data_IF_089294077271
#
_entry.id   IF_089294077271
#
_cell.length_a   1.000
_cell.length_b   1.000
_cell.length_c   1.000
_cell.angle_alpha   90.00
_cell.angle_beta   90.00
_cell.angle_gamma   90.00
#
_symmetry.space_group_name_H-M   'P 1'
#
loop_
_entity.id
_entity.type
_entity.pdbx_description
1 polymer ?
#
# COMPACT_ATOMS: atom_id res chain seq x y z
N UNK A 1 -2.67 -17.11 -1.47
CA UNK A 1 -2.94 -16.74 -0.12
C UNK A 1 -2.07 -15.18 -0.27
N UNK A 2 -3.28 -14.58 0.61
CA UNK A 2 -2.87 -13.38 1.18
C UNK A 2 -2.41 -12.49 2.36
N UNK A 3 -1.89 -12.08 2.99
CA UNK A 3 -1.70 -11.73 4.50
C UNK A 3 -1.29 -9.86 4.60
N UNK A 4 -1.16 -9.56 5.36
CA UNK A 4 0.04 -8.37 5.83
C UNK A 4 1.41 -8.88 6.67
N UNK A 5 1.99 -8.50 6.31
CA UNK A 5 3.58 -8.62 7.42
C UNK A 5 3.88 -7.62 7.77
N UNK A 6 4.75 -7.55 8.95
CA UNK A 6 5.72 -7.13 9.40
C UNK A 6 7.00 -7.53 9.37
N UNK A 7 7.73 -7.03 8.87
CA UNK A 7 9.31 -6.87 8.58
C UNK A 7 10.30 -6.17 9.73
N UNK A 8 10.39 -6.80 10.33
CA UNK A 8 11.99 -5.93 11.18
C UNK A 8 13.30 -5.62 10.27
N UNK A 9 13.92 -4.75 10.12
CA UNK A 9 14.80 -4.57 9.27
C UNK A 9 16.47 -4.75 10.68
N UNK A 10 17.36 -5.19 9.84
CA UNK A 10 18.69 -5.29 10.28
C UNK A 10 18.93 -4.44 11.12
N UNK A 11 18.53 -2.83 10.72
CA UNK A 11 18.71 -1.64 11.85
C UNK A 11 17.58 -1.49 12.80
N UNK A 12 16.86 -2.55 12.80
CA UNK A 12 15.76 -2.12 13.86
C UNK A 12 14.61 -1.29 13.14
N UNK A 13 14.07 -1.42 12.27
CA UNK A 13 13.45 -0.56 11.91
C UNK A 13 11.73 -1.25 11.90
N UNK A 14 10.97 -1.01 11.34
CA UNK A 14 9.96 -2.03 11.20
C UNK A 14 8.68 -1.51 9.65
N UNK A 15 8.69 -2.53 8.67
CA UNK A 15 7.97 -2.53 7.27
C UNK A 15 6.54 -2.85 7.50
N UNK A 16 5.45 -2.40 7.22
CA UNK A 16 4.17 -2.91 6.80
C UNK A 16 4.06 -3.62 5.45
N UNK A 17 3.69 -4.57 5.21
CA UNK A 17 3.76 -5.35 3.43
C UNK A 17 2.76 -6.24 3.22
N UNK A 18 1.79 -5.22 2.28
CA UNK A 18 0.76 -6.34 1.80
C UNK A 18 1.59 -7.43 0.91
N UNK A 19 1.00 -8.96 1.23
CA UNK A 19 1.37 -9.83 0.18
C UNK A 19 0.18 -10.62 -0.53
N UNK A 20 0.53 -10.80 -1.44
CA UNK A 20 -0.70 -11.32 -2.15
C UNK A 20 0.15 -12.80 -3.49
N UNK A 21 0.03 -13.86 -3.16
CA UNK A 21 0.53 -15.39 -3.81
C UNK A 21 2.01 -15.06 -3.57
N UNK A 22 2.23 -14.72 -2.54
CA UNK A 22 3.58 -14.95 -2.55
C UNK A 22 4.86 -13.44 -2.69
N UNK A 23 3.92 -12.69 -3.42
CA UNK A 23 4.53 -11.47 -3.43
C UNK A 23 4.51 -10.11 -2.80
N UNK A 24 5.35 -9.13 -2.86
CA UNK A 24 5.14 -7.70 -2.46
C UNK A 24 4.18 -7.36 -2.87
N UNK A 25 2.95 -6.67 -2.98
CA UNK A 25 2.66 -5.67 -3.29
C UNK A 25 2.64 -4.30 -3.38
N UNK A 26 3.01 -4.13 -2.18
CA UNK A 26 3.20 -2.70 -1.50
C UNK A 26 3.41 -2.66 0.03
N UNK A 27 4.23 -1.78 0.11
CA UNK A 27 4.93 -1.67 1.45
C UNK A 27 4.86 -0.21 2.11
N UNK A 28 5.08 0.21 3.30
CA UNK A 28 5.33 1.38 4.26
C UNK A 28 6.95 1.76 4.28
N UNK A 29 7.19 2.76 4.33
CA UNK A 29 8.24 3.52 4.97
C UNK A 29 8.81 2.69 5.95
N UNK A 30 10.19 3.02 6.45
CA UNK A 30 10.80 1.83 7.52
C UNK A 30 10.53 3.03 8.45
N UNK A 31 9.37 2.52 9.77
CA UNK A 31 8.88 2.79 11.23
C UNK A 31 9.98 2.65 12.38
N UNK A 32 10.33 3.56 12.97
CA UNK A 32 11.04 3.18 14.12
C UNK A 32 10.33 2.49 15.59
N UNK A 33 9.26 2.09 15.27
CA UNK A 33 8.77 0.87 16.21
C UNK A 33 7.11 -0.20 15.39
N UNK A 34 7.40 -0.75 16.05
CA UNK A 34 6.30 -1.96 15.43
C UNK A 34 4.79 -1.68 15.59
N UNK A 35 4.48 -0.85 16.67
CA UNK A 35 3.41 0.11 16.56
C UNK A 35 3.22 1.10 15.54
N UNK A 36 3.74 1.73 15.17
CA UNK A 36 3.20 2.76 13.83
C UNK A 36 2.98 1.95 12.48
N UNK A 37 4.05 0.16 12.42
CA UNK A 37 3.36 -0.28 11.29
C UNK A 37 2.05 -1.11 11.44
N UNK A 38 1.92 -1.59 12.32
CA UNK A 38 0.68 -2.06 12.97
C UNK A 38 -0.29 -1.27 12.84
N UNK A 39 -0.07 0.12 13.21
CA UNK A 39 -1.31 1.08 12.88
C UNK A 39 -1.19 1.73 11.55
N UNK A 40 -0.40 1.41 10.70
CA UNK A 40 -0.25 1.04 9.40
C UNK A 40 -1.54 0.28 8.66
N UNK A 41 -1.17 -0.87 8.86
CA UNK A 41 -1.65 -2.05 8.61
C UNK A 41 -3.80 -2.19 8.95
N UNK A 42 -3.79 -1.72 10.19
CA UNK A 42 -5.17 -1.28 10.71
C UNK A 42 -5.92 -0.66 9.90
N UNK A 43 -5.03 0.72 9.44
CA UNK A 43 -5.79 2.08 8.56
C UNK A 43 -5.79 1.54 7.16
N UNK A 44 -5.05 0.41 6.86
CA UNK A 44 -5.19 -0.12 5.19
C UNK A 44 -6.27 -1.06 5.32
N UNK A 45 -6.82 -1.82 6.79
CA UNK A 45 -7.68 -2.58 6.75
C UNK A 45 -9.05 -1.76 6.76
N UNK A 46 -9.19 -1.11 7.13
CA UNK A 46 -10.44 0.02 7.58
C UNK A 46 -10.66 0.44 5.93
N UNK A 47 -9.85 1.48 5.40
CA UNK A 47 -9.86 2.35 4.81
C UNK A 47 -9.62 2.29 3.07
N UNK A 48 -9.30 1.10 3.09
CA UNK A 48 -8.54 0.48 1.58
C UNK A 48 -9.86 0.04 0.82
N UNK A 49 -10.30 -0.50 1.54
CA UNK A 49 -11.61 -1.65 0.94
C UNK A 49 -12.25 -0.56 0.24
N UNK A 50 -13.17 0.64 0.77
CA UNK A 50 -13.89 1.69 0.25
C UNK A 50 -13.20 3.21 -0.38
N UNK A 51 -11.80 3.19 -0.56
CA UNK A 51 -11.07 3.90 -1.06
C UNK A 51 -10.85 4.85 -2.00
N UNK A 52 -11.26 5.33 -2.84
CA UNK A 52 -11.33 5.93 -4.27
C UNK A 52 -9.92 5.80 -4.71
N UNK A 53 -9.89 5.79 -6.63
CA UNK A 53 -8.64 5.54 -6.81
C UNK A 53 -8.50 6.86 -8.00
N UNK A 54 -7.61 7.67 -7.48
CA UNK A 54 -7.17 9.33 -8.45
C UNK A 54 -6.04 8.06 -9.22
N UNK A 55 -6.14 8.58 -10.49
CA UNK A 55 -5.45 8.43 -11.79
C UNK A 55 -4.54 9.88 -11.79
N UNK A 56 -3.43 10.29 -11.28
CA UNK A 56 -2.79 11.53 -11.47
C UNK A 56 -1.92 11.59 -12.67
N UNK A 57 -1.46 10.80 -13.53
CA UNK A 57 -1.25 10.85 -14.97
C UNK A 57 -2.58 11.30 -15.96
N UNK A 58 -4.04 11.49 -15.09
CA UNK A 58 -4.38 12.11 -16.02
C UNK A 58 -5.40 13.24 -15.28
N UNK A 59 -4.35 13.93 -14.44
CA UNK A 59 -4.21 15.20 -13.49
C UNK A 59 -5.59 15.29 -12.84
N UNK A 60 -5.68 13.62 -12.38
CA UNK A 60 -7.31 13.75 -10.95
C UNK A 60 -6.55 14.29 -9.95
N UNK A 61 -7.67 15.22 -8.85
CA UNK A 61 -6.59 15.21 -7.56
C UNK A 61 -8.17 14.42 -6.80
N UNK A 62 -7.66 14.52 -5.51
CA UNK A 62 -8.50 14.39 -4.20
C UNK A 62 -7.85 14.75 -3.24
N UNK A 63 -8.91 14.10 -1.92
CA UNK A 63 -8.39 14.24 -0.80
C UNK A 63 -9.00 13.65 0.33
N UNK A 64 -8.57 13.07 1.30
CA UNK A 64 -8.88 11.54 2.43
C UNK A 64 -7.94 10.66 1.73
N UNK A 65 -8.83 9.12 2.36
CA UNK A 65 -8.12 8.72 2.42
C UNK A 65 -8.26 7.45 0.71
N UNK A 66 -7.03 7.10 0.05
CA UNK A 66 -7.28 7.21 -1.48
C UNK A 66 -6.33 6.53 -2.20
N UNK A 67 -6.38 5.55 -3.06
CA UNK A 67 -5.06 5.28 -3.78
C UNK A 67 -5.20 5.94 -5.03
N UNK A 68 -3.52 6.30 -5.16
CA UNK A 68 -3.36 7.40 -6.21
C UNK A 68 -2.39 5.85 -7.40
N UNK A 69 -2.85 6.24 -8.64
CA UNK A 69 -1.69 5.88 -9.70
C UNK A 69 -0.82 6.75 -9.93
N UNK A 70 0.14 6.91 -10.55
CA UNK A 70 1.39 7.92 -10.76
C UNK A 70 2.13 7.15 -11.67
N UNK A 71 3.01 8.32 -11.89
CA UNK A 71 3.97 8.12 -13.28
C UNK A 71 5.52 8.01 -12.71
N UNK A 72 6.47 7.20 -12.84
CA UNK A 72 7.56 7.01 -12.48
C UNK A 72 8.24 8.17 -13.82
N UNK A 73 9.63 8.55 -13.49
CA UNK A 73 10.69 8.79 -14.52
C UNK A 73 10.83 8.14 -15.68
N UNK A 74 10.56 7.13 -15.36
CA UNK A 74 10.94 5.96 -16.47
C UNK A 74 9.85 5.51 -17.32
N UNK A 75 8.65 6.40 -17.11
CA UNK A 75 7.51 5.95 -18.08
C UNK A 75 6.49 4.57 -17.24
N UNK A 76 7.11 4.24 -16.32
CA UNK A 76 6.17 3.25 -15.63
C UNK A 76 5.59 3.55 -14.72
N UNK A 77 4.24 2.97 -14.22
CA UNK A 77 3.25 3.53 -12.92
C UNK A 77 3.25 2.81 -12.16
N UNK A 78 2.97 3.81 -10.99
CA UNK A 78 3.08 2.75 -9.24
C UNK A 78 1.81 3.61 -8.76
N UNK A 79 1.49 2.18 -7.53
CA UNK A 79 0.13 2.75 -6.76
C UNK A 79 0.82 2.74 -5.32
N UNK A 80 0.13 4.44 -4.89
CA UNK A 80 0.43 4.30 -3.65
C UNK A 80 -0.87 4.50 -2.82
N UNK A 81 -1.00 4.43 -1.32
CA UNK A 81 -2.33 4.74 -0.60
C UNK A 81 -1.89 5.78 0.47
N UNK A 82 -2.63 7.03 0.10
CA UNK A 82 -2.75 8.30 1.18
C UNK A 82 -3.29 7.97 2.08
N UNK A 83 -3.45 8.09 3.57
CA UNK A 83 -3.77 8.27 4.84
C UNK A 83 -4.83 9.69 4.17
N UNK A 84 -5.58 10.10 5.42
CA UNK A 84 -6.76 11.79 5.11
C UNK A 84 -6.43 12.63 5.40
N UNK A 85 -4.92 12.58 5.79
CA UNK A 85 -3.87 14.19 6.41
C UNK A 85 -3.21 13.94 4.91
N UNK A 86 -3.53 13.28 3.82
CA UNK A 86 -2.15 13.22 2.68
C UNK A 86 -0.92 12.91 3.21
N UNK A 87 -0.46 12.05 4.42
CA UNK A 87 0.53 11.25 4.45
C UNK A 87 0.66 9.76 3.71
N UNK A 88 1.75 9.39 2.92
CA UNK A 88 1.96 7.62 1.87
C UNK A 88 1.91 7.14 3.09
N UNK A 89 1.40 5.89 2.86
CA UNK A 89 0.95 5.09 4.05
C UNK A 89 1.55 3.82 3.38
N UNK A 90 1.88 3.31 2.13
CA UNK A 90 2.27 2.49 1.14
C UNK A 90 2.40 3.01 -0.14
N UNK A 91 3.12 2.13 -0.82
CA UNK A 91 3.47 2.24 -2.15
C UNK A 91 4.05 0.95 -2.83
N UNK A 92 3.48 0.38 -3.93
CA UNK A 92 3.93 -0.60 -4.90
C UNK A 92 5.26 -0.30 -5.56
N UNK A 93 5.64 -1.13 -6.10
CA UNK A 93 6.96 -1.31 -7.11
C UNK A 93 6.08 -0.38 -8.66
N UNK A 94 7.43 -0.15 -9.59
CA UNK A 94 6.47 0.09 -10.74
C UNK A 94 5.97 -0.75 -11.83
N UNK A 95 5.46 -0.83 -12.52
CA UNK A 95 4.68 -1.20 -12.98
C UNK A 95 4.44 -0.86 -14.64
N UNK A 96 4.73 -1.85 -15.75
CA UNK A 96 4.66 -1.11 -16.95
C UNK A 96 3.28 -0.98 -17.43
N UNK A 97 2.29 -1.36 -16.93
CA UNK A 97 1.16 -0.94 -17.68
C UNK A 97 -0.33 -0.51 -16.36
N UNK A 98 -0.84 0.42 -16.40
CA UNK A 98 -2.06 0.92 -15.65
C UNK A 98 -2.67 -0.15 -15.64
N UNK A 99 -3.05 -1.22 -16.28
CA UNK A 99 -4.02 -2.39 -15.78
C UNK A 99 -3.45 -3.29 -14.77
N UNK A 100 -2.12 -2.92 -14.58
CA UNK A 100 -1.23 -4.06 -13.68
C UNK A 100 -1.58 -3.19 -12.32
N UNK A 101 -1.29 -1.90 -11.98
CA UNK A 101 -1.40 -0.61 -11.23
C UNK A 101 -2.99 -1.05 -11.15
N UNK A 102 -3.69 -0.60 -11.74
CA UNK A 102 -5.06 -1.02 -11.34
C UNK A 102 -5.36 -2.62 -10.58
N UNK A 103 -5.22 -3.67 -11.30
CA UNK A 103 -4.66 -5.05 -10.48
C UNK A 103 -4.21 -4.96 -8.73
N UNK A 104 -3.18 -4.50 -8.83
CA UNK A 104 -2.66 -3.90 -7.56
C UNK A 104 -3.52 -3.51 -6.48
N UNK A 105 -4.12 -2.32 -6.76
CA UNK A 105 -5.63 -1.64 -5.94
C UNK A 105 -6.36 -2.44 -5.87
N UNK A 106 -7.26 -3.29 -6.97
CA UNK A 106 -8.37 -3.95 -6.60
C UNK A 106 -8.20 -5.42 -5.96
N UNK A 107 -7.08 -5.69 -6.09
CA UNK A 107 -6.16 -6.88 -4.63
C UNK A 107 -6.55 -6.16 -3.40
N UNK A 108 -5.92 -4.85 -3.47
CA UNK A 108 -5.84 -4.42 -1.53
C UNK A 108 -7.10 -4.12 -1.39
N UNK A 109 -8.43 -3.73 -2.25
CA UNK A 109 -9.15 -3.33 -1.79
C UNK A 109 -10.29 -4.29 -1.99
N UNK A 110 -10.33 -5.49 -2.25
CA UNK A 110 -10.70 -7.09 -2.07
C UNK A 110 -10.66 -7.83 -0.65
N UNK A 111 -9.25 -7.62 -0.43
CA UNK A 111 -8.96 -8.54 0.61
C UNK A 111 -8.27 -7.66 1.84
N UNK A 112 -7.81 -6.49 1.63
CA UNK A 112 -6.88 -5.90 2.73
C UNK A 112 -7.80 -6.07 4.25
N UNK A 113 -9.12 -6.24 4.43
CA UNK A 113 -10.10 -6.23 5.46
C UNK A 113 -10.02 -7.23 6.35
N UNK A 114 -10.10 -8.26 5.50
CA UNK A 114 -9.35 -9.83 6.33
C UNK A 114 -8.18 -10.58 6.17
N UNK A 115 -7.19 -9.72 5.56
CA UNK A 115 -6.12 -10.38 5.41
C UNK A 115 -5.31 -10.69 6.76
N UNK A 116 -4.94 -12.43 7.15
CA UNK A 116 -4.24 -12.10 8.32
C UNK A 116 -3.05 -11.05 8.59
N UNK A 117 -2.42 -10.51 9.70
CA UNK A 117 -1.33 -10.08 10.17
C UNK A 117 -0.38 -11.12 10.73
N UNK A 118 0.67 -11.25 10.02
CA UNK A 118 2.22 -12.14 10.28
C UNK A 118 3.00 -10.69 11.16
N UNK A 119 4.19 -11.16 11.55
CA UNK A 119 5.33 -10.31 11.78
C UNK A 119 5.92 -11.26 13.38
N UNK A 120 6.92 -10.46 12.74
CA UNK A 120 8.26 -10.93 13.93
C UNK A 120 8.05 -10.42 15.26
N UNK A 121 7.90 -12.05 16.02
CA UNK A 121 7.63 -11.86 17.74
C UNK A 121 8.94 -10.41 18.19
#
# INVERSE_FOLDING_TARGET
MHKFKILKTEKGEFRAQFVYNSEVMVWSENYASKASAKNCIESLKKNAPGAPVIDLTKQETGSGYRFEIDEAKNGETFVRFRAANGEIMVRSETYKSKSSAKNCIASIQKRAAEAAVEGAE
#
